data_IF_789541825406
#
_entry.id   IF_789541825406
#
_cell.length_a   1.000
_cell.length_b   1.000
_cell.length_c   1.000
_cell.angle_alpha   90.00
_cell.angle_beta   90.00
_cell.angle_gamma   90.00
#
_symmetry.space_group_name_H-M   'P 1'
#
loop_
_entity.id
_entity.type
_entity.pdbx_description
1 polymer ?
#
# COMPACT_ATOMS: atom_id res chain seq x y z
N UNK A 1 31.68 2.65 -14.17
CA UNK A 1 30.21 3.30 -14.83
C UNK A 1 29.20 3.65 -14.28
N UNK A 2 28.98 3.45 -13.05
CA UNK A 2 27.40 4.10 -12.74
C UNK A 2 28.02 5.63 -12.23
N UNK A 3 29.15 5.75 -11.20
CA UNK A 3 29.58 6.80 -11.25
C UNK A 3 29.84 8.19 -12.71
N UNK A 4 30.34 7.23 -13.19
CA UNK A 4 30.74 8.06 -14.94
C UNK A 4 29.30 8.47 -15.66
N UNK A 5 28.69 7.51 -14.99
CA UNK A 5 27.04 7.82 -15.84
C UNK A 5 26.31 8.54 -15.40
N UNK A 6 26.50 9.29 -13.99
CA UNK A 6 25.41 9.88 -13.16
C UNK A 6 27.07 11.16 -13.34
N UNK A 7 27.74 11.86 -14.16
CA UNK A 7 28.46 13.15 -14.48
C UNK A 7 27.38 14.10 -14.77
N UNK A 8 26.91 13.44 -15.92
CA UNK A 8 25.87 14.38 -16.67
C UNK A 8 24.68 15.00 -16.03
N UNK A 9 24.82 14.27 -14.93
CA UNK A 9 22.85 14.74 -14.00
C UNK A 9 23.60 16.05 -13.59
N UNK A 10 22.77 17.47 -13.65
CA UNK A 10 22.91 18.62 -13.05
C UNK A 10 22.17 18.66 -11.48
N UNK A 11 21.97 17.67 -11.10
CA UNK A 11 21.44 17.49 -9.64
C UNK A 11 22.75 17.04 -8.96
N UNK A 12 23.25 17.37 -7.86
CA UNK A 12 23.91 16.74 -6.90
C UNK A 12 23.36 15.42 -6.47
N UNK A 13 24.60 14.45 -6.69
CA UNK A 13 24.20 12.87 -6.24
C UNK A 13 25.49 12.55 -5.43
N UNK A 14 24.89 11.21 -4.61
CA UNK A 14 25.75 10.57 -4.16
C UNK A 14 25.65 9.20 -3.61
N UNK A 15 26.62 8.31 -4.12
CA UNK A 15 26.74 6.87 -4.04
C UNK A 15 27.32 6.48 -3.44
N UNK A 16 26.82 5.41 -2.31
CA UNK A 16 28.04 4.62 -1.62
C UNK A 16 28.30 3.47 -2.42
N UNK A 17 28.78 2.16 -1.60
CA UNK A 17 29.39 1.22 -1.73
C UNK A 17 28.16 0.10 -2.33
N UNK A 18 27.81 -0.57 -2.74
CA UNK A 18 27.27 -2.33 -2.72
C UNK A 18 27.42 -2.74 -1.30
N UNK A 19 26.24 -2.94 -1.12
CA UNK A 19 26.21 -3.73 0.50
C UNK A 19 25.97 -4.64 0.91
N UNK A 20 26.39 -5.30 1.83
CA UNK A 20 26.84 -7.14 1.47
C UNK A 20 25.23 -7.91 1.44
N UNK A 21 24.09 -6.71 1.12
CA UNK A 21 22.88 -7.52 0.92
C UNK A 21 22.85 -7.27 -0.71
N UNK A 22 23.62 -6.38 -1.79
CA UNK A 22 23.70 -6.61 -2.76
C UNK A 22 23.14 -4.82 -3.57
N UNK A 23 22.36 -4.07 -1.84
CA UNK A 23 22.05 -3.01 -2.45
C UNK A 23 23.09 -1.73 -2.61
N UNK A 24 22.28 -1.11 -3.57
CA UNK A 24 23.35 0.47 -4.06
C UNK A 24 22.37 1.58 -3.34
N UNK A 25 23.17 1.80 -2.39
CA UNK A 25 22.32 3.62 -1.53
C UNK A 25 23.17 4.67 -2.62
N UNK A 26 21.78 5.54 -3.24
CA UNK A 26 22.22 6.70 -3.50
C UNK A 26 21.21 7.90 -3.38
N UNK A 27 21.81 8.72 -3.00
CA UNK A 27 21.05 10.33 -2.85
C UNK A 27 20.99 11.20 -3.99
N UNK A 28 19.85 11.68 -4.29
CA UNK A 28 20.22 12.55 -5.21
C UNK A 28 19.26 14.23 -5.20
N UNK A 29 19.68 15.16 -5.28
CA UNK A 29 19.48 16.29 -4.88
C UNK A 29 18.22 16.61 -5.65
N UNK A 30 17.13 16.77 -5.20
CA UNK A 30 15.82 17.31 -5.71
C UNK A 30 15.60 18.94 -6.38
N UNK A 31 15.81 18.74 -7.18
CA UNK A 31 15.66 20.61 -7.94
C UNK A 31 14.10 21.04 -8.41
N UNK A 32 13.24 20.15 -8.69
CA UNK A 32 11.74 20.14 -9.40
C UNK A 32 11.13 19.08 -8.57
N UNK A 33 9.82 19.25 -8.16
CA UNK A 33 8.64 18.31 -8.59
C UNK A 33 8.97 16.93 -9.14
N UNK A 34 8.75 15.65 -9.20
CA UNK A 34 8.90 14.51 -10.02
C UNK A 34 7.74 14.47 -10.34
N UNK A 35 8.13 14.00 -12.01
CA UNK A 35 6.91 13.07 -12.77
C UNK A 35 6.42 12.71 -11.90
N UNK A 36 6.17 12.10 -10.86
CA UNK A 36 5.14 11.59 -10.24
C UNK A 36 4.30 12.03 -9.49
N UNK A 37 4.57 12.88 -9.00
CA UNK A 37 4.00 14.33 -8.07
C UNK A 37 2.78 14.92 -9.33
N UNK A 38 3.67 15.47 -10.31
CA UNK A 38 3.01 16.76 -11.27
C UNK A 38 2.04 15.69 -12.24
N UNK A 39 2.05 14.52 -12.05
CA UNK A 39 1.59 13.54 -13.31
C UNK A 39 0.64 12.47 -13.19
N UNK A 40 0.75 11.97 -11.89
CA UNK A 40 0.17 10.96 -11.27
C UNK A 40 -0.71 11.07 -9.80
N UNK A 41 -1.62 10.57 -10.19
CA UNK A 41 -2.86 10.24 -8.72
C UNK A 41 -2.46 8.98 -7.69
N UNK A 42 -2.52 9.07 -7.12
CA UNK A 42 -2.51 7.99 -6.06
C UNK A 42 -3.53 7.35 -6.22
N UNK A 43 -3.05 5.79 -6.33
CA UNK A 43 -4.60 5.04 -6.93
C UNK A 43 -5.91 4.69 -6.48
N UNK A 44 -6.52 4.95 -6.19
CA UNK A 44 -8.05 5.14 -5.36
C UNK A 44 -8.35 3.49 -4.93
N UNK A 45 -7.99 2.20 -5.78
CA UNK A 45 -8.11 0.86 -4.85
C UNK A 45 -7.14 0.42 -3.85
N UNK A 46 -5.76 0.86 -3.79
CA UNK A 46 -5.00 0.29 -3.01
C UNK A 46 -4.01 1.60 -2.38
N UNK A 47 -4.74 2.89 -2.91
CA UNK A 47 -4.32 3.94 -1.51
C UNK A 47 -2.69 4.27 -1.87
N UNK A 48 -2.29 3.78 -3.35
CA UNK A 48 -0.08 3.72 -3.47
C UNK A 48 0.39 2.67 -2.55
N UNK A 49 -0.33 1.82 -2.24
CA UNK A 49 0.16 0.31 -0.74
C UNK A 49 0.74 -0.67 -2.30
N UNK A 50 0.14 -0.59 -3.89
CA UNK A 50 0.27 -1.51 -4.96
C UNK A 50 0.03 -2.78 -4.78
N UNK A 51 -0.66 -3.50 -3.73
CA UNK A 51 -1.28 -4.39 -2.97
C UNK A 51 -2.54 -4.26 -2.42
N UNK A 52 -3.83 -5.16 -2.75
CA UNK A 52 -5.32 -5.58 -2.28
C UNK A 52 -5.05 -6.97 -1.60
N UNK A 53 -5.75 -6.91 -0.58
CA UNK A 53 -5.84 -7.83 0.90
C UNK A 53 -6.85 -8.70 -0.03
N UNK A 54 -6.50 -9.70 0.06
CA UNK A 54 -6.91 -11.25 -0.44
C UNK A 54 -8.51 -11.30 0.38
N UNK A 55 -9.49 -11.73 -0.09
CA UNK A 55 -10.79 -11.91 0.35
C UNK A 55 -11.31 -12.34 1.61
N UNK A 56 -10.46 -13.61 1.11
CA UNK A 56 -10.27 -14.52 2.81
C UNK A 56 -9.90 -13.52 4.06
N UNK A 57 -8.86 -13.39 3.74
CA UNK A 57 -8.17 -12.19 5.36
C UNK A 57 -9.36 -11.08 5.57
N UNK A 58 -9.39 -10.23 4.36
CA UNK A 58 -10.47 -8.99 4.53
C UNK A 58 -11.71 -10.02 4.73
N UNK A 59 -12.64 -10.93 4.16
CA UNK A 59 -13.70 -11.45 4.69
C UNK A 59 -13.18 -11.48 6.44
N UNK A 60 -12.10 -12.02 7.27
CA UNK A 60 -12.58 -12.48 8.49
C UNK A 60 -12.00 -11.30 9.25
N UNK A 61 -11.40 -10.66 8.88
CA UNK A 61 -11.22 -9.30 9.45
C UNK A 61 -12.50 -8.46 9.91
N UNK A 62 -13.42 -8.36 8.51
CA UNK A 62 -14.49 -7.81 8.93
C UNK A 62 -15.31 -8.80 9.93
N UNK A 63 -15.50 -9.59 9.31
CA UNK A 63 -16.34 -10.40 10.96
C UNK A 63 -15.93 -10.97 12.23
N UNK A 64 -14.71 -10.37 12.43
CA UNK A 64 -14.20 -9.94 13.93
C UNK A 64 -15.15 -8.40 14.40
N UNK A 65 -14.67 -8.01 13.46
CA UNK A 65 -15.01 -6.09 13.86
C UNK A 65 -16.78 -6.44 13.91
N UNK A 66 -17.75 -7.14 13.46
CA UNK A 66 -18.90 -7.54 13.50
C UNK A 66 -19.43 -8.06 15.24
N UNK A 67 -18.46 -9.32 14.95
CA UNK A 67 -18.31 -9.82 16.78
C UNK A 67 -17.95 -8.78 17.40
N UNK A 68 -17.07 -8.14 17.68
CA UNK A 68 -17.08 -6.66 18.45
C UNK A 68 -18.06 -5.55 18.65
N UNK A 69 -18.53 -5.40 17.75
CA UNK A 69 -19.53 -4.81 17.59
C UNK A 69 -20.83 -5.27 18.20
N UNK A 70 -21.36 -6.35 18.14
CA UNK A 70 -22.61 -7.23 17.97
C UNK A 70 -22.06 -7.38 20.02
N UNK A 71 -20.93 -7.63 20.48
CA UNK A 71 -20.61 -7.94 21.99
C UNK A 71 -20.68 -6.90 22.98
N UNK A 72 -21.07 -5.45 22.20
CA UNK A 72 -21.33 -4.27 23.22
C UNK A 72 -22.88 -4.36 23.67
N UNK A 73 -22.62 -3.97 25.03
CA UNK A 73 -23.91 -3.06 25.46
C UNK A 73 -25.00 -2.57 24.75
N UNK A 74 -26.18 -2.82 24.69
CA UNK A 74 -27.23 -2.20 23.94
C UNK A 74 -27.38 -2.71 22.56
N UNK A 75 -26.62 -3.38 21.48
CA UNK A 75 -26.13 -3.72 20.40
C UNK A 75 -27.92 -4.17 19.55
N UNK A 76 -28.36 -3.63 19.06
CA UNK A 76 -29.94 -4.30 18.44
C UNK A 76 -29.80 -4.79 16.98
N UNK A 77 -28.48 -4.28 15.90
CA UNK A 77 -28.79 -4.66 14.78
C UNK A 77 -27.17 -4.47 14.39
N UNK A 78 -26.79 -4.77 13.87
CA UNK A 78 -25.01 -4.31 12.90
C UNK A 78 -25.10 -4.61 11.92
N UNK A 79 -25.39 -3.45 10.95
CA UNK A 79 -25.22 -3.84 9.32
C UNK A 79 -23.78 -3.60 9.10
N UNK A 80 -23.49 -4.28 8.11
CA UNK A 80 -22.03 -4.31 7.17
C UNK A 80 -22.39 -4.60 5.47
N UNK A 81 -21.97 -3.20 5.78
CA UNK A 81 -21.48 -2.77 3.62
C UNK A 81 -20.53 -3.37 3.48
N UNK A 82 -20.09 -4.38 2.39
CA UNK A 82 -19.39 -5.01 1.77
C UNK A 82 -19.29 -5.02 0.67
N UNK A 83 -17.76 -5.64 -0.08
CA UNK A 83 -17.79 -5.91 -1.81
C UNK A 83 -19.35 -7.15 -1.66
N UNK A 84 -19.66 -7.24 -3.02
CA UNK A 84 -20.46 -8.48 -3.33
C UNK A 84 -19.20 -9.56 -3.01
N UNK A 85 -18.22 -9.89 -3.47
CA UNK A 85 -17.07 -11.05 -3.23
C UNK A 85 -17.03 -11.74 -2.17
N UNK A 86 -16.76 -10.49 -0.80
CA UNK A 86 -17.02 -10.69 0.11
C UNK A 86 -18.18 -11.06 0.68
N UNK A 87 -19.54 -10.61 0.50
CA UNK A 87 -21.00 -10.99 0.90
C UNK A 87 -20.83 -12.30 0.33
N UNK A 88 -20.58 -12.71 -0.79
CA UNK A 88 -20.65 -14.29 -0.86
C UNK A 88 -19.70 -15.11 0.25
N UNK A 89 -18.78 -14.28 -0.23
CA UNK A 89 -17.96 -15.53 1.16
C UNK A 89 -18.47 -15.65 2.44
N UNK A 90 -18.76 -14.84 2.84
CA UNK A 90 -19.29 -14.25 4.27
C UNK A 90 -20.32 -15.28 4.87
N UNK A 91 -21.58 -15.12 3.17
CA UNK A 91 -22.63 -15.82 3.27
C UNK A 91 -22.86 -17.06 3.11
N UNK A 92 -21.66 -17.92 2.36
CA UNK A 92 -21.97 -19.42 1.75
C UNK A 92 -20.49 -20.23 2.67
N UNK A 93 -19.28 -19.95 2.45
CA UNK A 93 -18.21 -20.30 2.34
C UNK A 93 -18.05 -20.98 3.98
N UNK A 94 -18.61 -20.36 4.80
CA UNK A 94 -18.50 -20.41 6.12
C UNK A 94 -19.97 -21.09 6.86
#
# INVERSE_FOLDING_TARGET
KMREALELDRARVQVGKISRFGLLEMSRQRLRPSLGETRSEVCPRCEGQGTIRGIESLALSIMRLIYEESSKEKTAEVRAMVPVSVATFLLNEK
#
